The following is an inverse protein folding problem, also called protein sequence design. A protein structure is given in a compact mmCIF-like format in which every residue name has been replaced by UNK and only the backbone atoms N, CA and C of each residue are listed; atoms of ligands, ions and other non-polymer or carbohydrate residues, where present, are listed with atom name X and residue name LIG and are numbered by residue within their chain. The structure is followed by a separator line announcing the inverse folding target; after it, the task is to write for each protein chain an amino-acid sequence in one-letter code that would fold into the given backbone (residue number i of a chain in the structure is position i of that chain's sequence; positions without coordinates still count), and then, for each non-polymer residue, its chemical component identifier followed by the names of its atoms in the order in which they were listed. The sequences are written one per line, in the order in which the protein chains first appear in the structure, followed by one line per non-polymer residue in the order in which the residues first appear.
data_IF_676682812602
#
_entry.id   IF_676682812602
#
_cell.length_a   1.000
_cell.length_b   1.000
_cell.length_c   1.000
_cell.angle_alpha   90.00
_cell.angle_beta   90.00
_cell.angle_gamma   90.00
#
_symmetry.space_group_name_H-M   'P 1'
#
loop_
_entity.id
_entity.type
_entity.pdbx_description
1 polymer ?
#
# COMPACT_ATOMS: atom_id res chain seq x y z
N UNK A 1 8.44 -9.62 -3.24
CA UNK A 1 9.49 -10.34 -2.16
C UNK A 1 10.36 -9.78 -2.49
N UNK A 2 11.49 -9.01 -2.07
CA UNK A 2 12.82 -8.54 -2.26
C UNK A 2 13.86 -8.75 -1.87
N UNK A 3 14.72 -9.32 -2.66
CA UNK A 3 15.89 -9.91 -2.12
C UNK A 3 16.97 -8.89 -1.80
N UNK A 4 17.31 -8.91 -0.90
CA UNK A 4 18.53 -7.74 -0.25
C UNK A 4 19.70 -8.09 0.07
N UNK A 5 20.84 -7.78 0.38
CA UNK A 5 22.08 -8.21 0.88
C UNK A 5 21.94 -6.97 2.07
N UNK A 6 23.20 -7.67 3.26
CA UNK A 6 23.22 -7.42 4.39
C UNK A 6 24.06 -5.77 4.03
N UNK A 7 24.34 -5.08 3.04
CA UNK A 7 24.64 -4.12 2.90
C UNK A 7 23.72 -3.04 1.88
N UNK A 8 22.78 -3.47 1.86
CA UNK A 8 21.58 -2.90 1.76
C UNK A 8 20.70 -1.65 2.62
N UNK A 9 20.75 -2.67 3.92
CA UNK A 9 20.07 -2.01 5.10
C UNK A 9 20.78 -1.66 6.48
N UNK A 10 19.98 -0.78 7.26
CA UNK A 10 20.75 -0.36 8.45
C UNK A 10 19.98 -1.40 9.53
N UNK A 11 21.09 -1.87 10.18
CA UNK A 11 20.95 -2.62 11.58
C UNK A 11 20.08 -1.52 12.74
N UNK A 12 18.74 -2.18 13.36
CA UNK A 12 18.78 -1.33 14.59
C UNK A 12 17.95 -2.38 15.52
N UNK A 13 17.59 -1.87 16.61
CA UNK A 13 16.73 -2.53 17.48
C UNK A 13 15.43 -1.48 17.53
N UNK A 14 14.51 -2.67 17.72
CA UNK A 14 12.85 -2.44 17.03
C UNK A 14 12.29 -2.70 18.76
N UNK A 15 11.89 -1.65 18.87
CA UNK A 15 11.09 -1.82 20.62
C UNK A 15 9.63 -1.20 20.19
N UNK A 16 8.79 -2.24 21.43
CA UNK A 16 7.42 -2.11 21.21
C UNK A 16 6.45 -2.15 22.41
N UNK A 17 5.74 -1.09 23.25
CA UNK A 17 5.34 -1.80 24.32
C UNK A 17 3.84 -2.25 24.49
N UNK A 18 3.64 -3.29 25.01
CA UNK A 18 2.73 -4.73 24.59
C UNK A 18 2.33 -4.93 25.35
N UNK A 19 0.58 -4.09 25.83
CA UNK A 19 0.25 -4.91 27.86
C UNK A 19 1.20 -4.55 28.74
N UNK A 20 2.23 -3.54 28.42
CA UNK A 20 2.67 -2.49 29.76
C UNK A 20 4.37 -3.46 29.59
N UNK A 21 4.63 -3.99 28.85
CA UNK A 21 5.79 -4.61 28.81
C UNK A 21 6.56 -4.10 27.19
N UNK A 22 7.78 -3.56 27.90
CA UNK A 22 8.68 -3.32 26.37
C UNK A 22 9.15 -4.15 26.19
N UNK A 23 9.28 -4.61 25.05
CA UNK A 23 9.51 -6.06 23.79
C UNK A 23 10.51 -5.34 22.82
N UNK A 24 11.78 -6.13 23.08
CA UNK A 24 12.61 -5.98 22.21
C UNK A 24 12.78 -6.57 20.99
N UNK A 25 13.05 -5.88 19.59
CA UNK A 25 13.22 -7.33 18.20
C UNK A 25 14.51 -6.40 17.58
N UNK A 26 15.13 -7.78 16.80
CA UNK A 26 15.88 -6.90 15.82
C UNK A 26 15.01 -6.45 15.04
N UNK A 27 15.63 -5.06 14.10
CA UNK A 27 14.64 -4.51 13.54
C UNK A 27 16.04 -4.09 12.22
N UNK A 28 15.64 -3.84 10.80
CA UNK A 28 16.22 -3.35 10.21
C UNK A 28 15.20 -1.70 9.28
N UNK A 29 16.21 -0.92 9.00
CA UNK A 29 15.24 0.19 8.48
C UNK A 29 16.44 -0.04 6.91
N UNK A 30 15.23 -0.17 5.93
CA UNK A 30 15.26 -0.03 4.33
C UNK A 30 14.66 1.09 4.17
N UNK A 31 14.95 1.87 3.45
CA UNK A 31 14.46 3.48 2.88
C UNK A 31 13.85 3.80 3.48
N UNK A 32 14.10 4.30 5.26
CA UNK A 32 13.74 4.85 5.71
C UNK A 32 12.48 4.37 6.88
N UNK A 33 11.88 2.92 6.28
CA UNK A 33 10.99 2.71 6.74
C UNK A 33 11.86 1.23 7.95
N UNK A 34 10.89 0.75 8.99
CA UNK A 34 11.47 -0.27 9.93
C UNK A 34 10.75 -1.30 9.61
N UNK A 35 11.43 -2.72 9.74
CA UNK A 35 11.33 -3.77 9.31
C UNK A 35 11.23 -4.48 10.20
N UNK A 36 10.78 -5.58 11.44
CA UNK A 36 11.36 -5.89 12.60
C UNK A 36 11.92 -7.78 11.67
N UNK A 37 12.35 -8.34 12.27
CA UNK A 37 12.56 -9.78 11.65
C UNK A 37 11.61 -11.01 12.41
N UNK A 38 11.59 -11.96 11.56
CA UNK A 38 10.09 -12.77 11.88
C UNK A 38 10.57 -14.13 11.63
N UNK A 39 11.40 -14.39 10.67
CA UNK A 39 12.19 -15.89 11.11
C UNK A 39 13.50 -15.66 10.19
N UNK A 40 14.52 -16.83 10.80
CA UNK A 40 15.78 -16.55 10.20
C UNK A 40 16.27 -18.16 9.75
N UNK A 41 16.76 -18.29 8.89
CA UNK A 41 17.16 -19.71 8.17
C UNK A 41 18.54 -19.81 7.51
N UNK A 42 19.10 -21.08 7.84
CA UNK A 42 20.55 -20.88 6.92
C UNK A 42 20.42 -21.23 5.55
N UNK A 43 21.73 -20.37 5.35
CA UNK A 43 21.51 -20.35 3.77
C UNK A 43 21.39 -21.62 2.95
N UNK A 44 21.72 -22.73 3.32
CA UNK A 44 21.70 -23.82 2.91
C UNK A 44 20.13 -24.17 2.58
N UNK A 45 19.29 -24.02 3.41
CA UNK A 45 17.65 -24.23 3.57
C UNK A 45 17.07 -23.05 3.20
N UNK A 46 17.73 -22.07 2.56
CA UNK A 46 16.81 -21.34 2.06
C UNK A 46 15.62 -21.27 1.18
N UNK A 47 16.15 -22.24 -0.18
CA UNK A 47 14.74 -22.98 -0.97
C UNK A 47 13.41 -23.62 -0.24
N UNK A 48 14.33 -24.38 0.59
CA UNK A 48 12.71 -25.44 1.79
C UNK A 48 12.04 -24.00 2.43
N UNK A 49 13.11 -23.53 3.12
CA UNK A 49 12.41 -22.15 3.75
C UNK A 49 11.52 -21.13 2.98
N UNK A 50 11.53 -20.88 1.66
CA UNK A 50 10.91 -20.02 0.60
C UNK A 50 9.79 -20.94 0.21
N UNK A 51 10.01 -22.10 0.59
CA UNK A 51 8.51 -22.67 -0.09
C UNK A 51 7.57 -22.78 1.10
N UNK A 52 8.12 -23.22 1.93
CA UNK A 52 7.56 -23.34 3.67
C UNK A 52 6.90 -21.90 3.87
N UNK A 53 7.31 -20.61 3.77
CA UNK A 53 6.47 -19.47 3.87
C UNK A 53 5.91 -18.88 2.95
N UNK A 54 5.79 -19.03 1.77
CA UNK A 54 4.95 -19.38 0.49
C UNK A 54 3.61 -19.77 1.02
N UNK A 55 3.81 -21.21 1.24
CA UNK A 55 2.44 -22.34 1.22
C UNK A 55 1.98 -21.32 2.85
N UNK A 56 2.67 -21.40 4.05
CA UNK A 56 2.06 -20.99 5.33
C UNK A 56 1.24 -19.51 5.28
N UNK A 57 1.78 -18.54 4.86
CA UNK A 57 2.00 -17.23 4.94
C UNK A 57 2.02 -16.06 3.90
N UNK A 58 2.20 -17.08 1.98
CA UNK A 58 1.81 -15.63 1.40
C UNK A 58 0.48 -16.08 0.57
N UNK A 59 0.00 -17.54 0.75
CA UNK A 59 -1.45 -17.44 0.13
C UNK A 59 -2.70 -17.41 0.79
N UNK A 60 -2.02 -16.47 2.21
CA UNK A 60 -2.97 -16.28 2.98
C UNK A 60 -3.29 -15.21 2.87
N UNK A 61 -4.35 -14.09 2.16
CA UNK A 61 -4.64 -12.66 1.64
C UNK A 61 -4.70 -11.73 3.05
N UNK A 62 -4.73 -12.05 4.99
CA UNK A 62 -4.94 -11.40 5.62
C UNK A 62 -3.41 -11.23 6.14
N UNK A 63 -2.53 -11.37 5.55
CA UNK A 63 -1.08 -10.71 5.99
C UNK A 63 -0.68 -9.55 5.28
N UNK A 64 -1.32 -8.34 5.78
CA UNK A 64 -0.67 -7.16 6.02
C UNK A 64 0.78 -6.37 5.57
N UNK A 65 1.52 -7.68 6.12
CA UNK A 65 2.86 -6.66 6.31
C UNK A 65 3.62 -7.13 4.86
N UNK A 66 4.77 -5.91 4.24
CA UNK A 66 5.88 -6.20 3.68
C UNK A 66 6.87 -6.71 4.02
N UNK A 67 7.25 -7.74 3.06
CA UNK A 67 8.18 -8.67 3.44
C UNK A 67 9.61 -8.27 2.19
N UNK A 68 10.62 -8.22 3.26
CA UNK A 68 11.89 -8.29 2.71
C UNK A 68 12.60 -9.61 3.21
N UNK A 69 13.16 -10.14 2.03
CA UNK A 69 14.69 -10.92 2.40
C UNK A 69 16.10 -10.72 2.51
N UNK A 70 16.59 -10.53 3.62
CA UNK A 70 17.83 -9.64 3.46
C UNK A 70 19.07 -11.14 3.56
N UNK A 71 19.56 -11.16 2.74
CA UNK A 71 20.87 -12.10 2.62
C UNK A 71 22.04 -11.65 3.64
N UNK A 72 22.41 -12.82 4.66
CA UNK A 72 23.93 -12.31 4.94
C UNK A 72 24.62 -13.56 4.29
N UNK A 73 25.92 -13.74 4.92
CA UNK A 73 26.90 -14.44 4.26
C UNK A 73 26.88 -16.23 4.28
N UNK A 74 25.98 -16.13 5.55
CA UNK A 74 25.78 -17.77 6.29
C UNK A 74 23.78 -17.81 6.18
N UNK A 75 23.01 -17.23 6.34
CA UNK A 75 21.61 -16.83 6.47
C UNK A 75 20.76 -15.98 5.65
N UNK A 76 19.99 -16.33 5.99
CA UNK A 76 18.59 -14.97 5.36
C UNK A 76 17.85 -15.12 6.31
N UNK A 77 17.57 -13.90 6.64
CA UNK A 77 16.35 -13.43 7.74
C UNK A 77 15.02 -12.52 6.61
N UNK A 78 13.97 -13.05 7.48
CA UNK A 78 12.90 -12.47 6.76
C UNK A 78 12.03 -11.61 7.57
N UNK A 79 11.74 -10.02 6.82
CA UNK A 79 11.79 -8.93 7.79
C UNK A 79 10.04 -8.49 6.90
N UNK A 80 9.53 -8.28 8.26
CA UNK A 80 8.39 -7.58 7.88
C UNK A 80 7.93 -6.51 8.79
N UNK A 81 7.32 -5.51 7.93
CA UNK A 81 6.40 -4.20 8.03
C UNK A 81 5.51 -4.46 10.10
N UNK A 82 5.70 -3.65 11.05
CA UNK A 82 5.41 -4.01 12.42
C UNK A 82 4.91 -2.85 13.23
N UNK A 83 3.72 -2.27 12.86
CA UNK A 83 3.25 -0.80 13.00
C UNK A 83 3.60 -0.67 14.51
N UNK A 84 3.61 -1.72 15.68
CA UNK A 84 3.28 -1.88 16.57
C UNK A 84 4.63 -1.25 17.47
N UNK A 85 6.35 -1.75 16.19
CA UNK A 85 7.81 -1.51 16.70
C UNK A 85 8.18 0.04 16.60
N UNK A 86 8.70 0.68 16.94
CA UNK A 86 9.49 1.95 16.81
C UNK A 86 10.89 1.75 17.04
N UNK A 87 12.17 2.07 16.15
CA UNK A 87 13.22 2.28 15.97
C UNK A 87 13.54 2.81 17.49
N UNK A 88 14.46 2.08 18.97
CA UNK A 88 14.76 2.24 19.75
C UNK A 88 15.39 3.63 19.67
N UNK A 89 14.87 4.90 20.19
CA UNK A 89 15.52 6.52 20.04
C UNK A 89 16.12 6.45 21.29
N UNK A 90 17.12 6.98 21.44
CA UNK A 90 17.69 7.65 22.40
C UNK A 90 17.20 9.58 22.21
N UNK A 91 16.10 9.67 23.06
CA UNK A 91 15.77 10.75 23.10
C UNK A 91 15.74 12.28 22.21
N UNK A 92 15.66 12.56 21.32
CA UNK A 92 14.95 13.86 21.49
C UNK A 92 14.32 14.76 20.69
N UNK A 93 13.49 15.67 20.60
CA UNK A 93 12.05 16.08 20.65
C UNK A 93 12.29 17.46 19.31
N UNK A 94 10.81 17.34 18.99
CA UNK A 94 9.93 18.24 18.34
C UNK A 94 9.70 18.74 16.75
N UNK A 95 8.36 18.95 16.25
CA UNK A 95 7.70 19.85 15.87
C UNK A 95 7.13 19.96 14.35
N UNK A 96 5.79 20.68 14.47
CA UNK A 96 4.79 20.24 13.73
C UNK A 96 5.33 21.47 12.68
N UNK A 97 4.41 21.81 11.25
CA UNK A 97 3.38 22.20 11.12
C UNK A 97 2.92 22.71 9.70
N UNK A 98 2.16 22.10 8.96
CA UNK A 98 0.76 22.90 7.90
C UNK A 98 1.58 23.84 6.56
N UNK A 99 1.36 23.39 5.60
CA UNK A 99 0.30 24.39 4.63
C UNK A 99 0.47 25.29 3.44
N UNK A 100 -0.07 25.71 2.06
CA UNK A 100 -1.80 25.81 2.17
C UNK A 100 -1.41 25.94 0.53
N UNK A 101 -2.94 25.56 0.07
CA UNK A 101 -3.31 25.94 -1.75
C UNK A 101 -2.55 26.48 -2.90
N UNK A 102 -3.74 26.63 -3.62
CA UNK A 102 -4.97 26.49 -4.46
C UNK A 102 -4.70 26.55 -6.12
N UNK A 103 -5.91 26.28 -6.83
CA UNK A 103 -6.28 26.97 -7.79
C UNK A 103 -7.37 26.41 -8.84
N UNK A 104 -8.80 26.55 -8.70
CA UNK A 104 -9.86 26.43 -9.54
C UNK A 104 -9.83 26.44 -10.86
N UNK A 105 -10.63 25.58 -12.31
CA UNK A 105 -10.84 26.64 -13.20
C UNK A 105 -12.45 25.59 -13.72
N UNK A 106 -13.26 26.33 -14.27
CA UNK A 106 -14.27 26.39 -14.31
C UNK A 106 -14.99 26.10 -15.25
N UNK A 107 -16.03 25.09 -16.07
CA UNK A 107 -17.10 25.33 -17.06
C UNK A 107 -18.36 24.49 -17.04
N UNK A 108 -19.25 25.36 -16.93
CA UNK A 108 -20.51 24.59 -17.48
C UNK A 108 -21.42 24.24 -18.27
N UNK A 109 -21.62 22.89 -18.72
CA UNK A 109 -22.79 23.39 -19.31
C UNK A 109 -23.48 21.64 -19.40
N UNK A 110 -24.80 21.73 -19.73
CA UNK A 110 -26.21 21.08 -19.24
C UNK A 110 -26.65 19.45 -19.71
N UNK A 111 -27.39 19.33 -18.69
CA UNK A 111 -28.07 18.05 -18.93
C UNK A 111 -28.50 16.92 -19.74
N UNK A 112 -27.30 16.25 -19.56
CA UNK A 112 -27.83 14.47 -19.15
C UNK A 112 -27.06 15.07 -17.92
N UNK A 113 -27.97 13.63 -16.86
CA UNK A 113 -27.57 13.19 -15.18
C UNK A 113 -26.03 12.66 -15.70
N UNK A 114 -25.31 13.10 -15.95
CA UNK A 114 -23.80 13.22 -16.33
C UNK A 114 -22.66 13.49 -15.34
N UNK A 115 -22.98 12.30 -14.66
CA UNK A 115 -22.05 12.30 -13.19
C UNK A 115 -20.39 13.27 -13.42
N UNK A 116 -20.37 14.51 -12.83
CA UNK A 116 -19.27 14.80 -13.40
C UNK A 116 -18.09 13.66 -12.86
N UNK A 117 -17.15 13.41 -13.45
CA UNK A 117 -16.00 13.06 -13.25
C UNK A 117 -15.08 13.55 -11.80
N UNK A 118 -15.05 14.65 -12.09
CA UNK A 118 -14.20 15.04 -11.32
C UNK A 118 -15.04 14.99 -10.07
N UNK A 119 -16.19 15.52 -9.58
CA UNK A 119 -16.73 15.24 -8.67
C UNK A 119 -17.06 13.40 -8.01
N UNK A 120 -16.85 12.58 -8.93
CA UNK A 120 -16.65 11.30 -8.46
C UNK A 120 -15.89 11.21 -7.62
N UNK A 121 -14.13 11.53 -8.39
CA UNK A 121 -13.03 11.22 -7.76
C UNK A 121 -12.95 12.08 -6.74
N UNK A 122 -13.46 13.43 -6.49
CA UNK A 122 -13.83 13.93 -5.20
C UNK A 122 -14.05 13.60 -4.06
N UNK A 123 -15.54 12.92 -4.23
CA UNK A 123 -16.27 11.72 -3.36
C UNK A 123 -15.61 10.83 -3.19
N UNK A 124 -14.94 10.06 -3.95
CA UNK A 124 -14.36 8.80 -3.79
C UNK A 124 -12.87 8.81 -2.94
N UNK A 125 -12.13 10.08 -2.96
CA UNK A 125 -10.93 10.07 -2.23
C UNK A 125 -11.74 11.24 -1.01
N UNK A 126 -13.15 11.42 -0.10
CA UNK A 126 -13.21 11.81 0.98
C UNK A 126 -13.38 10.74 1.83
N UNK A 127 -13.53 11.43 3.06
CA UNK A 127 -13.88 11.08 4.09
C UNK A 127 -15.04 9.84 4.10
N UNK A 128 -15.85 10.03 3.34
CA UNK A 128 -17.09 8.69 3.35
C UNK A 128 -16.17 8.05 1.98
N UNK A 129 -15.47 7.93 2.02
CA UNK A 129 -14.91 7.22 0.54
C UNK A 129 -14.41 6.12 0.07
N UNK A 130 -13.84 6.06 -0.56
CA UNK A 130 -12.99 4.41 -0.96
C UNK A 130 -12.24 4.31 0.22
N UNK A 131 -12.38 2.74 0.49
CA UNK A 131 -10.97 2.71 1.20
C UNK A 131 -9.84 2.40 0.54
N UNK A 132 -8.80 3.22 0.39
CA UNK A 132 -7.49 3.57 -0.07
C UNK A 132 -6.50 3.59 0.84
N UNK A 133 -5.74 2.25 1.07
CA UNK A 133 -4.80 2.39 2.00
C UNK A 133 -3.54 1.05 0.68
N UNK A 134 -2.86 0.39 1.70
CA UNK A 134 -1.69 -0.26 1.33
C UNK A 134 -2.19 -1.48 1.14
N UNK A 135 -2.26 -2.29 0.05
CA UNK A 135 -3.03 -3.51 -0.18
C UNK A 135 -1.89 -4.60 -0.77
N UNK A 136 -1.74 -5.62 -0.02
CA UNK A 136 -0.75 -6.71 -0.51
C UNK A 136 -1.22 -7.15 -2.03
N UNK A 137 -0.83 -7.68 -3.34
CA UNK A 137 -0.65 -8.53 -3.94
C UNK A 137 0.57 -9.42 -4.18
N UNK A 138 0.03 -10.75 -4.35
CA UNK A 138 1.35 -12.34 -4.43
C UNK A 138 2.13 -11.64 -3.09
N UNK A 139 3.83 -10.97 -3.77
CA UNK A 139 4.51 -10.69 -3.06
C UNK A 139 5.16 -9.28 -2.56
N UNK A 140 4.24 -7.83 -3.65
CA UNK A 140 4.33 -7.00 -3.40
C UNK A 140 3.26 -6.40 -2.89
N UNK A 141 3.77 -5.00 -2.21
CA UNK A 141 2.82 -4.05 -1.42
C UNK A 141 2.84 -3.18 -2.65
N UNK A 142 1.45 -2.84 -2.58
CA UNK A 142 1.02 -1.63 -3.54
C UNK A 142 0.30 -0.60 -2.43
N UNK A 143 0.84 0.87 -2.24
CA UNK A 143 0.33 1.52 -1.30
C UNK A 143 -0.56 2.52 -2.25
N UNK A 144 -1.52 3.21 -1.37
CA UNK A 144 -2.82 3.57 -1.60
C UNK A 144 -3.58 2.84 -2.54
N UNK A 145 -3.61 2.13 -2.41
CA UNK A 145 -4.72 1.02 -3.63
C UNK A 145 -6.33 0.72 -2.89
N UNK A 146 -7.19 0.81 -3.81
CA UNK A 146 -8.48 0.27 -3.31
C UNK A 146 -8.66 -1.09 -4.69
N UNK A 147 -9.95 -1.70 -4.50
CA UNK A 147 -10.01 -2.58 -4.93
C UNK A 147 -11.17 -2.42 -5.95
N UNK A 148 -11.42 -2.86 -7.05
CA UNK A 148 -12.53 -2.46 -8.57
C UNK A 148 -13.61 -3.00 -8.10
N UNK A 149 -13.75 -4.16 -7.04
CA UNK A 149 -15.47 -4.51 -7.27
C UNK A 149 -15.79 -3.58 -5.70
N UNK A 150 -14.85 -3.59 -4.68
CA UNK A 150 -15.44 -2.30 -3.65
C UNK A 150 -15.80 -0.69 -4.27
N UNK A 151 -15.09 -0.11 -5.05
CA UNK A 151 -15.31 0.68 -6.06
C UNK A 151 -16.65 0.52 -6.67
N UNK A 152 -16.96 -0.44 -7.44
CA UNK A 152 -18.16 -0.39 -8.05
C UNK A 152 -19.17 -0.27 -7.11
N UNK A 153 -19.27 -1.45 -6.09
CA UNK A 153 -20.34 -1.04 -4.65
C UNK A 153 -20.33 -0.27 -4.56
N UNK A 154 -19.26 0.70 -4.07
CA UNK A 154 -19.18 2.14 -3.27
C UNK A 154 -19.89 3.29 -4.60
N UNK A 155 -20.13 2.93 -5.83
CA UNK A 155 -20.52 4.12 -6.72
C UNK A 155 -21.57 3.30 -6.89
N UNK A 156 -22.32 2.22 -6.86
CA UNK A 156 -23.67 1.63 -6.84
C UNK A 156 -24.51 2.53 -5.45
N UNK A 157 -23.91 2.35 -4.22
CA UNK A 157 -24.30 3.03 -3.53
C UNK A 157 -24.88 4.37 -3.19
N UNK A 158 -23.20 5.31 -3.64
CA UNK A 158 -23.38 6.61 -3.70
C UNK A 158 -24.37 7.20 -4.49
N UNK A 159 -24.36 6.96 -5.55
CA UNK A 159 -24.82 7.67 -6.93
C UNK A 159 -26.53 6.50 -7.57
N UNK A 160 -26.73 5.67 -6.19
CA UNK A 160 -27.67 4.62 -6.92
C UNK A 160 -27.82 4.64 -8.34
N UNK A 161 -26.87 3.81 -8.93
CA UNK A 161 -26.72 3.70 -10.66
C UNK A 161 -26.20 1.93 -10.62
N UNK A 162 -26.41 1.35 -12.15
CA UNK A 162 -26.47 0.05 -11.84
C UNK A 162 -24.87 -0.51 -11.58
N UNK A 163 -24.36 -1.62 -11.34
CA UNK A 163 -23.24 -1.90 -11.38
C UNK A 163 -22.81 -1.69 -13.19
N UNK A 164 -23.23 -2.12 -14.16
CA UNK A 164 -22.85 -2.14 -15.40
C UNK A 164 -22.41 -0.39 -15.79
N UNK A 165 -22.73 0.43 -15.05
CA UNK A 165 -23.02 1.65 -15.05
C UNK A 165 -21.64 2.34 -14.54
N UNK A 166 -21.42 1.75 -12.79
CA UNK A 166 -20.37 1.89 -11.80
C UNK A 166 -18.91 1.23 -12.74
N UNK A 167 -19.18 0.32 -13.75
CA UNK A 167 -18.11 -0.08 -14.57
C UNK A 167 -17.67 0.95 -15.84
N UNK A 168 -18.71 1.07 -16.36
CA UNK A 168 -18.60 2.31 -17.47
C UNK A 168 -18.03 3.23 -16.89
N UNK A 169 -17.61 4.22 -15.77
CA UNK A 169 -17.44 5.09 -15.15
C UNK A 169 -16.22 5.03 -14.36
N UNK A 170 -15.51 3.62 -13.76
CA UNK A 170 -14.30 3.62 -13.49
C UNK A 170 -13.55 3.42 -14.89
N UNK A 171 -13.84 2.82 -16.18
CA UNK A 171 -13.63 2.52 -17.41
C UNK A 171 -13.07 3.93 -17.81
N UNK A 172 -14.11 4.99 -18.16
CA UNK A 172 -13.51 6.07 -18.07
C UNK A 172 -12.88 6.84 -17.21
N UNK A 173 -12.88 6.62 -15.89
CA UNK A 173 -11.37 6.70 -15.38
C UNK A 173 -9.95 6.34 -15.29
N UNK A 174 -9.99 5.05 -15.77
CA UNK A 174 -8.98 4.32 -16.47
C UNK A 174 -8.68 5.16 -17.88
N UNK A 175 -9.52 5.30 -19.03
CA UNK A 175 -9.65 6.20 -20.40
C UNK A 175 -8.63 7.39 -20.01
N UNK A 176 -9.30 8.41 -18.89
CA UNK A 176 -8.44 9.45 -18.66
C UNK A 176 -7.67 9.60 -17.91
N UNK A 177 -6.82 8.44 -17.43
CA UNK A 177 -5.59 8.74 -16.88
C UNK A 177 -5.79 9.28 -15.47
N UNK A 178 -6.83 8.87 -14.67
CA UNK A 178 -7.47 9.56 -13.29
C UNK A 178 -7.20 7.87 -12.67
N UNK A 179 -7.24 6.86 -12.86
CA UNK A 179 -6.47 5.97 -12.19
C UNK A 179 -6.40 4.77 -13.11
N UNK A 180 -5.89 3.88 -12.14
CA UNK A 180 -4.95 2.96 -13.31
C UNK A 180 -4.84 1.12 -12.48
N UNK A 181 -4.41 0.59 -13.08
CA UNK A 181 -4.71 -0.72 -12.38
C UNK A 181 -3.33 -0.84 -12.21
N UNK A 182 -2.63 -1.50 -10.94
CA UNK A 182 -1.35 -0.64 -10.26
C UNK A 182 -0.16 -1.99 -11.11
N UNK A 183 -0.77 -2.96 -11.97
CA UNK A 183 0.43 -3.39 -12.66
C UNK A 183 -0.10 -2.95 -14.10
N UNK A 184 -1.00 -2.08 -14.48
CA UNK A 184 -1.24 -1.44 -15.69
C UNK A 184 -1.65 -2.67 -17.05
N UNK A 185 -2.05 -4.29 -16.38
CA UNK A 185 -2.33 -4.96 -17.05
C UNK A 185 -3.73 -4.91 -17.52
N UNK A 186 -4.75 -4.23 -16.94
CA UNK A 186 -6.26 -4.73 -16.78
C UNK A 186 -6.94 -2.81 -17.03
N UNK A 187 -8.01 -2.86 -17.68
CA UNK A 187 -9.29 -1.79 -17.82
C UNK A 187 -9.47 -1.94 -16.83
N UNK A 188 -10.35 -0.97 -16.15
CA UNK A 188 -11.80 -1.28 -14.57
C UNK A 188 -12.42 -2.33 -15.03
N UNK A 189 -12.67 -3.02 -13.58
CA UNK A 189 -13.77 -4.37 -13.59
C UNK A 189 -14.29 -4.35 -12.29
N UNK A 190 -14.92 -5.08 -12.30
CA UNK A 190 -15.84 -5.40 -10.87
C UNK A 190 -15.48 -6.53 -10.56
N UNK A 191 -13.80 -6.41 -10.33
CA UNK A 191 -13.25 -7.83 -9.89
C UNK A 191 -12.31 -7.42 -8.57
N UNK A 192 -11.55 -8.54 -7.67
CA UNK A 192 -10.81 -8.15 -6.67
C UNK A 192 -9.66 -7.78 -7.57
N UNK A 193 -9.49 -6.32 -8.57
CA UNK A 193 -8.46 -6.51 -8.87
C UNK A 193 -7.82 -4.53 -7.93
N UNK A 194 -6.52 -4.34 -8.09
CA UNK A 194 -6.04 -3.63 -7.72
C UNK A 194 -5.93 -2.13 -8.52
N UNK A 195 -6.24 -0.89 -8.15
CA UNK A 195 -6.36 0.26 -8.75
C UNK A 195 -5.77 1.43 -7.95
N UNK A 196 -4.86 2.26 -8.91
CA UNK A 196 -4.69 3.40 -7.77
C UNK A 196 -4.81 4.64 -8.27
N UNK A 197 -5.28 5.28 -7.49
CA UNK A 197 -4.97 7.15 -8.70
C UNK A 197 -3.75 7.25 -8.98
N UNK A 198 -3.50 7.99 -10.31
CA UNK A 198 -2.17 8.66 -10.48
C UNK A 198 -1.69 9.63 -9.75
N UNK A 199 -2.51 10.44 -8.90
CA UNK A 199 -1.85 11.85 -7.84
C UNK A 199 -1.22 10.97 -6.89
N UNK A 200 -1.16 9.45 -6.78
CA UNK A 200 -0.85 8.47 -5.37
C UNK A 200 0.20 8.15 -6.55
N UNK A 201 0.93 8.09 -7.35
CA UNK A 201 2.00 6.99 -7.49
C UNK A 201 3.25 7.56 -7.39
N UNK A 202 3.04 9.15 -7.27
CA UNK A 202 4.61 9.51 -6.41
C UNK A 202 4.27 9.90 -5.00
N UNK A 203 3.82 8.87 -4.46
CA UNK A 203 3.39 8.67 -2.78
C UNK A 203 3.82 7.34 -2.59
N UNK A 204 4.05 6.55 -4.11
CA UNK A 204 4.75 5.23 -3.50
C UNK A 204 5.95 4.85 -3.33
N UNK A 205 5.73 4.86 -1.93
CA UNK A 205 7.11 4.40 -1.31
C UNK A 205 8.62 4.78 -1.80
N UNK A 206 8.90 5.86 -2.54
CA UNK A 206 10.21 5.53 -3.37
C UNK A 206 10.20 6.29 -4.07
N UNK A 207 9.73 7.75 -3.63
CA UNK A 207 9.91 9.12 -4.82
C UNK A 207 10.05 10.42 -4.01
N UNK A 208 9.83 10.04 -2.75
CA UNK A 208 10.18 11.42 -1.95
C UNK A 208 11.34 11.71 -1.50
N UNK A 209 12.53 11.40 -2.56
CA UNK A 209 13.75 12.05 -1.90
C UNK A 209 14.48 12.00 -3.15
N UNK A 210 14.09 12.67 -4.54
CA UNK A 210 15.39 13.48 -5.31
C UNK A 210 14.46 15.08 -5.29
#
# INVERSE_FOLDING_TARGET
MMLLTSQDVKYCQATANIQGQVKNKPGIIYNNSLFTLVQKYALEELEAAIKEYREDFLDNEEVQSATLMVKEQKAVGIWMHDDRYQQSTKSQEKVEESSVTATSSNTKENKSRHLDLNYIVSKMRGEDGLKIKTRRHKLKLHPHCFLGNEAVDWLVAHFNITRQKAVTIGQNLVTKKIIHHVLDEHFFKDEVLLYRFYQDEDKSMWTSGL
#
